data_IF_918495451826
#
_entry.id   IF_918495451826
#
_cell.length_a   1.000
_cell.length_b   1.000
_cell.length_c   1.000
_cell.angle_alpha   90.00
_cell.angle_beta   90.00
_cell.angle_gamma   90.00
#
_symmetry.space_group_name_H-M   'P 1'
#
loop_
_entity.id
_entity.type
_entity.pdbx_description
1 polymer ?
#
# COMPACT_ATOMS: atom_id res chain seq x y z
N UNK A 1 -22.27 19.87 -1.68
CA UNK A 1 -22.28 19.35 -2.70
C UNK A 1 -23.30 20.40 -3.56
N UNK A 2 -24.41 21.00 -3.40
CA UNK A 2 -25.05 21.39 -3.96
C UNK A 2 -24.47 23.37 -4.82
N UNK A 3 -23.58 23.35 -4.26
CA UNK A 3 -22.51 24.27 -4.46
C UNK A 3 -21.72 23.81 -6.22
N UNK A 4 -20.91 22.45 -6.21
CA UNK A 4 -20.45 21.68 -6.87
C UNK A 4 -21.44 21.41 -8.13
N UNK A 5 -22.79 21.27 -7.95
CA UNK A 5 -23.72 20.74 -9.22
C UNK A 5 -24.76 21.95 -9.84
N UNK A 6 -23.93 23.36 -9.12
CA UNK A 6 -23.85 24.91 -9.35
C UNK A 6 -23.26 25.50 -10.23
N UNK A 7 -22.06 25.45 -10.22
CA UNK A 7 -21.07 26.46 -10.32
C UNK A 7 -20.37 25.43 -11.64
N UNK A 8 -19.82 26.36 -12.69
CA UNK A 8 -18.96 25.97 -13.52
C UNK A 8 -17.55 25.10 -12.67
N UNK A 9 -17.15 24.44 -12.61
CA UNK A 9 -16.32 23.04 -12.00
C UNK A 9 -14.74 23.47 -11.99
N UNK A 10 -13.82 23.60 -11.64
CA UNK A 10 -12.43 23.85 -11.72
C UNK A 10 -11.69 22.51 -12.20
N UNK A 11 -10.83 22.40 -13.20
CA UNK A 11 -10.22 21.05 -13.41
C UNK A 11 -9.97 20.09 -12.35
N UNK A 12 -9.38 20.67 -11.26
CA UNK A 12 -9.29 20.23 -9.86
C UNK A 12 -10.34 19.70 -9.18
N UNK A 13 -11.35 20.68 -9.02
CA UNK A 13 -12.70 20.13 -8.38
C UNK A 13 -13.16 18.27 -9.55
N UNK A 14 -13.22 19.13 -10.87
CA UNK A 14 -13.20 17.70 -11.72
C UNK A 14 -12.51 16.00 -11.61
N UNK A 15 -11.30 16.48 -11.62
CA UNK A 15 -10.30 15.40 -11.11
C UNK A 15 -10.63 14.75 -9.58
N UNK A 16 -10.46 15.61 -9.00
CA UNK A 16 -10.91 15.00 -7.41
C UNK A 16 -12.30 13.82 -7.03
N UNK A 17 -13.46 14.67 -8.12
CA UNK A 17 -14.75 13.67 -8.13
C UNK A 17 -14.38 12.16 -9.24
N UNK A 18 -13.57 12.74 -9.93
CA UNK A 18 -13.41 11.69 -10.83
C UNK A 18 -12.42 10.48 -9.64
N UNK A 19 -11.55 10.86 -9.08
CA UNK A 19 -10.98 10.24 -8.00
C UNK A 19 -11.33 9.52 -7.02
N UNK A 20 -12.82 10.37 -6.40
CA UNK A 20 -13.75 9.67 -5.17
C UNK A 20 -14.90 8.46 -5.88
N UNK A 21 -15.00 8.64 -7.20
CA UNK A 21 -15.65 8.07 -7.78
C UNK A 21 -15.04 6.42 -8.38
N UNK A 22 -13.45 6.60 -8.55
CA UNK A 22 -12.80 5.49 -8.72
C UNK A 22 -12.25 4.59 -7.12
N UNK A 23 -12.68 5.40 -5.56
CA UNK A 23 -12.05 4.59 -5.33
C UNK A 23 -13.48 3.62 -4.69
N UNK A 24 -15.00 4.59 -4.96
CA UNK A 24 -15.87 3.49 -5.11
C UNK A 24 -16.09 2.33 -6.11
N UNK A 25 -16.00 2.38 -6.93
CA UNK A 25 -15.67 1.47 -8.11
C UNK A 25 -14.82 0.75 -8.12
N UNK A 26 -13.82 0.74 -7.81
CA UNK A 26 -12.84 -0.02 -7.09
C UNK A 26 -12.92 -0.92 -6.03
N UNK A 27 -13.64 0.07 -4.89
CA UNK A 27 -14.01 -1.43 -3.86
C UNK A 27 -15.44 -1.88 -4.35
N UNK A 28 -16.01 -1.87 -4.84
CA UNK A 28 -17.39 -3.23 -5.56
C UNK A 28 -16.61 -3.47 -6.79
N UNK A 29 -15.46 -3.27 -6.93
CA UNK A 29 -14.97 -4.36 -8.38
C UNK A 29 -13.91 -5.96 -6.89
N UNK A 30 -13.94 -5.00 -6.16
CA UNK A 30 -13.05 -6.18 -5.36
C UNK A 30 -14.15 -6.47 -4.04
N UNK A 31 -15.81 -6.58 -4.64
CA UNK A 31 -16.72 -7.32 -4.30
C UNK A 31 -17.39 -6.19 -3.07
N UNK A 32 -16.92 -5.55 -2.02
CA UNK A 32 -17.21 -4.64 -1.52
C UNK A 32 -18.43 -3.44 -2.12
N UNK A 33 -19.69 -3.80 -1.99
CA UNK A 33 -20.74 -2.96 -2.75
C UNK A 33 -21.79 -2.37 -1.75
N UNK A 34 -21.71 -3.23 -0.37
CA UNK A 34 -22.41 -2.04 0.89
C UNK A 34 -22.45 -0.56 1.23
N UNK A 35 -21.08 -0.58 0.89
CA UNK A 35 -20.90 1.20 0.74
C UNK A 35 -21.22 2.11 -0.27
N UNK A 36 -20.84 1.30 -1.61
CA UNK A 36 -22.05 2.19 -2.53
C UNK A 36 -23.49 2.21 -2.41
N UNK A 37 -23.99 1.03 -2.32
CA UNK A 37 -25.74 0.66 -1.51
C UNK A 37 -25.77 1.97 -1.00
N UNK A 38 -25.23 1.90 0.21
CA UNK A 38 -25.62 2.94 1.44
C UNK A 38 -25.32 4.45 0.41
N UNK A 39 -24.39 4.59 0.05
CA UNK A 39 -24.53 6.13 -0.50
C UNK A 39 -25.31 6.29 -1.51
N UNK A 40 -25.16 4.94 -2.41
CA UNK A 40 -26.72 5.14 -3.21
C UNK A 40 -27.64 5.51 -3.05
N UNK A 41 -28.34 4.80 -2.15
CA UNK A 41 -29.76 4.85 -1.33
C UNK A 41 -30.24 6.58 -0.43
N UNK A 42 -29.01 6.59 0.19
CA UNK A 42 -29.24 7.75 1.08
C UNK A 42 -29.10 9.12 0.94
N UNK A 43 -28.04 9.05 0.00
CA UNK A 43 -27.63 10.47 -0.86
C UNK A 43 -27.59 10.56 -2.16
N UNK A 44 -27.62 9.42 -3.54
CA UNK A 44 -27.77 9.21 -4.63
C UNK A 44 -26.20 9.40 -4.96
N UNK A 45 -25.23 9.03 -4.48
CA UNK A 45 -23.85 9.65 -4.60
C UNK A 45 -23.00 9.25 -5.81
N UNK A 46 -23.27 8.09 -6.28
CA UNK A 46 -22.69 7.17 -7.05
C UNK A 46 -23.54 8.61 -8.46
N UNK A 47 -24.78 8.00 -8.67
CA UNK A 47 -25.55 9.20 -9.58
C UNK A 47 -25.13 10.30 -9.81
N UNK A 48 -25.29 10.78 -8.45
CA UNK A 48 -24.57 12.36 -8.58
C UNK A 48 -22.95 12.73 -9.07
N UNK A 49 -22.06 11.89 -8.75
CA UNK A 49 -20.67 11.78 -9.16
C UNK A 49 -20.81 11.58 -10.94
N UNK A 50 -21.52 10.50 -10.85
CA UNK A 50 -21.33 10.85 -12.73
C UNK A 50 -22.31 11.56 -13.24
N UNK A 51 -22.97 11.98 -12.79
CA UNK A 51 -23.87 13.44 -13.75
C UNK A 51 -23.44 14.81 -13.56
N UNK A 52 -22.45 14.78 -12.53
CA UNK A 52 -21.38 16.06 -12.28
C UNK A 52 -20.57 16.02 -13.44
N UNK A 53 -19.41 15.04 -13.68
CA UNK A 53 -18.63 14.46 -14.32
C UNK A 53 -19.19 14.75 -16.09
N UNK A 54 -20.77 14.05 -16.30
CA UNK A 54 -21.14 14.05 -17.78
C UNK A 54 -21.46 15.74 -17.69
N UNK A 55 -21.97 16.74 -17.10
CA UNK A 55 -21.77 17.97 -17.36
C UNK A 55 -21.02 18.80 -17.63
N UNK A 56 -19.71 18.42 -17.02
CA UNK A 56 -18.71 18.76 -17.66
C UNK A 56 -17.39 18.17 -18.56
N UNK A 57 -18.44 17.22 -19.35
CA UNK A 57 -18.25 16.77 -20.48
C UNK A 57 -16.52 15.41 -20.50
N UNK A 58 -16.75 15.17 -19.19
CA UNK A 58 -15.77 14.15 -18.70
C UNK A 58 -15.79 12.78 -18.29
N UNK A 59 -15.21 12.08 -19.15
CA UNK A 59 -15.21 10.64 -18.42
C UNK A 59 -15.04 10.11 -16.99
N UNK A 60 -15.39 9.43 -16.20
CA UNK A 60 -14.62 8.11 -15.30
C UNK A 60 -13.39 8.03 -15.78
N UNK A 61 -12.32 7.34 -14.71
CA UNK A 61 -11.57 6.79 -14.68
C UNK A 61 -11.69 5.52 -14.89
N UNK A 62 -10.87 4.55 -16.15
CA UNK A 62 -11.22 3.41 -16.68
C UNK A 62 -10.99 2.66 -15.76
N UNK A 63 -12.04 1.25 -15.18
CA UNK A 63 -11.40 0.26 -13.81
C UNK A 63 -10.75 -0.53 -14.77
N UNK A 64 -9.25 -0.56 -14.08
CA UNK A 64 -8.55 -1.47 -14.93
C UNK A 64 -8.54 -2.63 -14.78
N UNK A 65 -9.26 -3.36 -16.13
CA UNK A 65 -9.57 -4.64 -16.74
C UNK A 65 -8.18 -5.74 -16.94
N UNK A 66 -7.06 -5.04 -16.57
CA UNK A 66 -6.14 -5.63 -17.12
C UNK A 66 -4.88 -6.63 -15.73
N UNK A 67 -5.86 -6.66 -14.86
CA UNK A 67 -5.51 -7.80 -13.80
C UNK A 67 -4.88 -8.91 -14.58
N UNK A 68 -3.52 -9.22 -13.30
CA UNK A 68 -2.97 -10.51 -14.02
C UNK A 68 -3.19 -11.56 -14.00
N UNK A 69 -3.52 -12.47 -14.45
CA UNK A 69 -4.23 -13.69 -14.11
C UNK A 69 -3.87 -14.80 -13.15
N UNK A 70 -4.36 -15.43 -11.97
CA UNK A 70 -4.29 -15.72 -10.96
C UNK A 70 -2.80 -16.87 -11.06
N UNK A 71 -2.05 -17.54 -10.06
CA UNK A 71 -0.86 -18.04 -10.46
C UNK A 71 -0.66 -18.70 -8.91
N UNK A 72 -0.70 -19.96 -9.69
CA UNK A 72 -0.06 -21.40 -8.26
C UNK A 72 1.55 -21.31 -7.80
N UNK A 73 1.26 -21.63 -6.67
CA UNK A 73 2.37 -21.14 -5.89
C UNK A 73 2.85 -22.57 -5.36
N UNK A 74 4.55 -22.40 -5.21
CA UNK A 74 4.61 -23.77 -4.74
C UNK A 74 4.68 -24.65 -3.56
N UNK A 75 4.73 -25.62 -3.23
CA UNK A 75 4.63 -25.82 -1.58
C UNK A 75 6.00 -26.04 -0.62
N UNK A 76 6.87 -25.38 -1.26
CA UNK A 76 8.66 -25.07 -0.68
C UNK A 76 8.40 -23.73 -0.13
N UNK A 77 8.76 -23.81 0.74
CA UNK A 77 8.89 -22.42 1.59
C UNK A 77 10.54 -21.57 1.47
N UNK A 78 10.56 -20.58 1.36
CA UNK A 78 11.96 -20.22 1.55
C UNK A 78 11.17 -19.16 2.38
N UNK A 79 12.90 -18.80 3.16
CA UNK A 79 13.01 -17.47 4.22
C UNK A 79 13.18 -16.41 3.34
N UNK A 80 12.30 -14.94 3.53
CA UNK A 80 12.47 -13.95 2.52
C UNK A 80 13.44 -13.43 2.62
N UNK A 81 14.58 -13.03 3.45
CA UNK A 81 15.65 -11.99 2.78
C UNK A 81 16.59 -13.14 2.31
N UNK A 82 16.23 -14.58 2.39
CA UNK A 82 17.74 -15.37 1.33
C UNK A 82 17.12 -15.16 -0.14
N UNK A 83 16.02 -15.53 -0.34
CA UNK A 83 15.00 -15.29 -1.33
C UNK A 83 15.24 -14.08 -2.03
N UNK A 84 15.09 -12.51 -1.21
CA UNK A 84 15.75 -11.14 -1.98
C UNK A 84 17.14 -11.23 -2.37
N UNK A 85 17.49 -11.88 -1.53
CA UNK A 85 19.60 -12.17 -2.04
C UNK A 85 19.34 -12.69 -3.39
N UNK A 86 18.69 -13.77 -3.56
CA UNK A 86 18.90 -14.91 -4.66
C UNK A 86 18.71 -14.12 -5.69
N UNK A 87 17.12 -13.43 -5.74
CA UNK A 87 16.48 -12.71 -6.75
C UNK A 87 17.07 -11.46 -7.33
N UNK A 88 18.26 -11.04 -6.40
CA UNK A 88 19.00 -9.91 -6.77
C UNK A 88 20.16 -10.35 -7.90
N UNK A 89 20.37 -11.20 -7.79
CA UNK A 89 21.80 -12.42 -8.39
C UNK A 89 20.90 -12.86 -9.92
N UNK A 90 19.60 -13.32 -9.83
CA UNK A 90 18.97 -13.57 -11.17
C UNK A 90 18.64 -12.96 -11.88
N UNK A 91 18.07 -11.36 -11.28
CA UNK A 91 17.54 -10.59 -12.34
C UNK A 91 18.69 -9.63 -13.04
N UNK A 92 19.71 -9.90 -12.33
CA UNK A 92 21.44 -9.00 -13.36
C UNK A 92 21.53 -10.01 -14.87
N UNK A 93 21.07 -11.27 -14.22
CA UNK A 93 21.15 -12.41 -15.67
C UNK A 93 20.80 -12.17 -16.85
N UNK A 94 19.53 -11.73 -16.40
CA UNK A 94 18.28 -11.70 -17.54
C UNK A 94 19.03 -10.62 -18.45
N UNK A 95 18.16 -11.03 -19.72
CA UNK A 95 18.95 -10.43 -21.21
C UNK A 95 17.93 -9.04 -21.17
N UNK A 96 16.53 -8.56 -21.07
CA UNK A 96 15.89 -8.07 -21.07
C UNK A 96 15.03 -6.96 -20.16
N UNK A 97 14.79 -6.25 -19.83
CA UNK A 97 14.16 -5.35 -19.02
C UNK A 97 12.69 -4.96 -19.29
N UNK A 98 11.37 -5.23 -18.57
CA UNK A 98 10.22 -5.13 -18.57
C UNK A 98 9.92 -3.86 -18.86
N UNK A 99 8.68 -3.64 -20.23
CA UNK A 99 8.44 -2.37 -20.93
C UNK A 99 6.94 -1.72 -20.27
N UNK A 100 6.25 -1.97 -19.04
CA UNK A 100 5.56 -1.74 -18.39
C UNK A 100 6.12 -0.84 -18.07
N UNK A 101 4.99 0.61 -18.12
CA UNK A 101 5.44 2.47 -18.34
C UNK A 101 5.08 2.46 -16.62
N UNK A 102 4.48 1.85 -16.07
CA UNK A 102 4.26 2.49 -14.47
C UNK A 102 5.60 1.98 -13.72
N UNK A 103 6.63 1.29 -14.53
CA UNK A 103 7.65 0.74 -13.56
C UNK A 103 8.87 2.09 -13.38
N UNK A 104 8.45 3.08 -14.65
CA UNK A 104 9.16 4.39 -14.36
C UNK A 104 8.50 5.54 -13.14
N UNK A 105 7.53 5.19 -12.78
CA UNK A 105 6.68 6.16 -11.72
C UNK A 105 6.70 5.42 -10.27
N UNK A 106 7.06 3.80 -10.24
CA UNK A 106 7.71 3.13 -8.99
C UNK A 106 9.20 4.04 -8.92
N UNK A 107 10.38 4.20 -9.80
CA UNK A 107 11.49 4.40 -10.19
C UNK A 107 11.32 5.78 -9.21
N UNK A 108 10.51 6.89 -9.72
CA UNK A 108 10.46 8.25 -9.08
C UNK A 108 9.85 8.22 -8.12
N UNK A 109 9.03 7.08 -7.78
CA UNK A 109 8.67 6.91 -6.28
C UNK A 109 9.53 6.60 -5.18
N UNK A 110 10.72 5.89 -5.35
CA UNK A 110 12.08 5.42 -4.85
C UNK A 110 12.76 6.36 -5.13
N UNK A 111 12.99 7.38 -5.78
CA UNK A 111 13.84 8.12 -5.54
C UNK A 111 13.50 9.56 -4.82
N UNK A 112 12.12 9.39 -4.57
CA UNK A 112 11.27 10.39 -3.82
C UNK A 112 11.17 10.06 -2.04
N UNK A 113 11.26 8.49 -1.72
CA UNK A 113 11.29 8.55 -0.61
C UNK A 113 13.08 9.00 -0.12
N UNK A 114 13.80 9.04 -0.78
CA UNK A 114 15.30 9.30 -0.20
C UNK A 114 15.82 8.72 0.55
N UNK A 115 17.46 8.36 1.01
CA UNK A 115 18.01 7.91 1.72
C UNK A 115 18.77 8.55 3.20
N UNK A 116 18.34 8.22 3.78
CA UNK A 116 19.65 8.85 5.04
C UNK A 116 20.10 7.47 5.77
N UNK A 117 21.25 7.90 6.50
CA UNK A 117 22.39 6.89 7.20
C UNK A 117 21.69 6.24 8.78
N UNK A 118 20.95 7.53 9.51
CA UNK A 118 20.61 7.10 10.37
C UNK A 118 19.25 6.56 10.09
N UNK A 119 18.65 6.47 9.38
CA UNK A 119 17.17 6.07 9.30
C UNK A 119 16.90 4.18 8.80
N UNK A 120 15.91 4.06 9.20
CA UNK A 120 15.93 2.61 9.17
C UNK A 120 14.39 2.31 8.12
N UNK A 121 14.80 1.60 7.34
CA UNK A 121 13.79 1.54 6.27
C UNK A 121 12.74 0.04 6.26
N UNK A 122 11.48 0.60 6.62
CA UNK A 122 10.59 -0.74 6.56
C UNK A 122 10.08 -1.04 5.27
N UNK A 123 10.03 -2.21 4.56
CA UNK A 123 9.41 -1.83 3.12
C UNK A 123 8.34 -2.96 3.58
N UNK A 124 7.13 -2.77 3.27
CA UNK A 124 5.70 -3.29 3.14
C UNK A 124 5.93 -4.47 2.07
N UNK A 125 6.36 -5.73 1.85
CA UNK A 125 6.47 -6.03 0.58
C UNK A 125 5.51 -6.92 -0.08
N UNK A 126 4.33 -6.60 -0.15
CA UNK A 126 3.27 -6.76 -0.92
C UNK A 126 3.57 -5.99 -2.29
N UNK A 127 4.31 -4.65 -2.27
CA UNK A 127 4.00 -3.54 -3.10
C UNK A 127 5.31 -2.36 -2.99
N UNK A 128 5.89 -3.44 -1.68
CA UNK A 128 7.30 -1.93 -1.87
C UNK A 128 8.30 -3.15 -2.09
N UNK A 129 8.34 -3.90 -2.84
CA UNK A 129 9.48 -5.09 -3.69
C UNK A 129 10.14 -4.37 -4.14
N UNK A 130 9.35 -3.41 -5.39
CA UNK A 130 10.58 -2.62 -5.87
C UNK A 130 10.99 -1.56 -5.45
N UNK A 131 10.76 -0.48 -4.94
CA UNK A 131 11.74 0.31 -3.70
C UNK A 131 12.68 -0.25 -3.14
N UNK A 132 12.16 -1.47 -2.28
CA UNK A 132 13.11 -2.50 -1.81
C UNK A 132 14.31 -2.50 -2.58
N UNK A 133 14.19 -3.32 -4.01
CA UNK A 133 15.04 -2.79 -5.01
C UNK A 133 16.12 -2.24 -5.44
N UNK A 134 15.47 -1.26 -5.23
CA UNK A 134 15.91 0.19 -5.83
C UNK A 134 16.95 0.41 -4.58
N UNK A 135 17.02 0.33 -3.19
CA UNK A 135 17.45 0.48 -2.18
C UNK A 135 19.10 -0.31 -1.93
N UNK A 136 18.25 -1.53 -2.27
CA UNK A 136 19.24 -2.38 -2.19
C UNK A 136 20.50 -2.42 -3.74
N UNK A 137 19.84 -1.87 -4.73
CA UNK A 137 21.29 -2.11 -5.91
C UNK A 137 22.16 -0.84 -5.47
N UNK A 138 21.85 0.53 -4.56
CA UNK A 138 22.34 1.02 -4.37
C UNK A 138 23.08 1.01 -3.20
N UNK A 139 23.46 -0.58 -2.53
CA UNK A 139 23.89 -0.72 -1.58
C UNK A 139 23.48 -0.36 -0.06
N UNK A 140 22.54 0.65 -0.14
CA UNK A 140 21.79 0.66 0.99
C UNK A 140 21.79 -0.18 2.24
N UNK A 141 21.69 0.37 3.66
CA UNK A 141 22.32 -0.29 4.80
C UNK A 141 20.28 0.14 5.34
N UNK A 142 20.16 -0.68 6.72
CA UNK A 142 19.34 -0.26 7.22
C UNK A 142 17.88 -0.69 6.34
N UNK A 143 17.62 -1.35 5.59
CA UNK A 143 16.46 -2.25 4.65
C UNK A 143 15.92 -3.33 5.67
N UNK A 144 14.76 -2.93 5.90
CA UNK A 144 13.87 -4.10 6.62
C UNK A 144 12.27 -4.55 5.77
N UNK A 145 12.92 -6.10 4.82
CA UNK A 145 11.57 -6.73 3.97
C UNK A 145 10.65 -7.05 5.08
N UNK A 146 9.64 -6.39 5.18
CA UNK A 146 8.63 -6.86 6.41
C UNK A 146 7.22 -7.63 5.21
N UNK A 147 6.93 -8.48 5.77
CA UNK A 147 5.83 -8.81 4.97
C UNK A 147 4.16 -8.85 5.69
N UNK A 148 3.47 -8.01 6.61
CA UNK A 148 2.66 -7.50 7.20
C UNK A 148 1.76 -8.08 6.55
N UNK A 149 1.09 -8.83 5.96
CA UNK A 149 -0.46 -9.26 5.12
C UNK A 149 -1.41 -9.96 6.11
N UNK A 150 -2.80 -9.94 5.30
CA UNK A 150 -3.96 -9.78 6.08
C UNK A 150 -3.81 -11.53 6.34
N UNK A 151 -2.72 -12.01 5.66
CA UNK A 151 -2.81 -13.42 6.17
C UNK A 151 -2.06 -13.93 7.13
N UNK A 152 -0.45 -12.93 7.22
CA UNK A 152 -0.11 -12.93 8.73
C UNK A 152 -1.15 -12.30 9.77
N UNK A 153 -1.68 -11.39 9.46
CA UNK A 153 -2.15 -10.88 11.11
C UNK A 153 -3.26 -12.20 11.54
N UNK A 154 -4.17 -12.72 10.29
CA UNK A 154 -5.05 -14.16 10.70
C UNK A 154 -4.28 -15.04 11.49
N UNK A 155 -2.81 -15.46 10.64
CA UNK A 155 -1.85 -16.14 11.26
C UNK A 155 -2.28 -16.06 12.72
N UNK A 156 -1.89 -14.87 13.42
CA UNK A 156 -1.30 -14.48 14.63
C UNK A 156 -2.54 -14.15 15.39
N UNK A 157 -3.12 -13.83 14.90
CA UNK A 157 -4.26 -13.09 16.04
C UNK A 157 -5.66 -14.86 15.63
N UNK A 158 -5.55 -15.61 14.80
CA UNK A 158 -6.82 -16.05 14.25
C UNK A 158 -8.56 -15.44 13.98
N UNK A 159 -7.91 -14.11 13.84
CA UNK A 159 -9.04 -13.23 13.16
C UNK A 159 -8.78 -12.96 11.94
N UNK A 160 -10.41 -12.95 11.30
CA UNK A 160 -10.05 -12.86 9.21
C UNK A 160 -10.63 -11.20 9.66
N UNK A 161 -9.77 -10.58 8.75
CA UNK A 161 -10.33 -8.91 8.46
C UNK A 161 -10.02 -8.16 9.86
N UNK A 162 -8.83 -8.91 10.40
CA UNK A 162 -8.58 -7.86 11.96
C UNK A 162 -7.88 -6.36 11.21
N UNK A 163 -7.58 -6.26 10.24
CA UNK A 163 -7.23 -5.10 10.05
C UNK A 163 -8.30 -3.52 9.60
N UNK A 164 -9.03 -4.30 9.94
CA UNK A 164 -10.75 -3.67 10.07
C UNK A 164 -10.35 -2.38 11.29
N UNK A 165 -10.78 -3.37 12.63
CA UNK A 165 -9.91 -2.78 13.88
C UNK A 165 -9.34 -1.70 13.94
N UNK A 166 -8.38 -2.15 12.77
CA UNK A 166 -7.23 -0.48 12.62
C UNK A 166 -7.62 0.66 11.87
N UNK A 167 -8.54 -0.10 10.77
CA UNK A 167 -8.88 1.21 9.86
C UNK A 167 -10.01 2.10 10.43
N UNK A 168 -10.87 1.17 11.63
CA UNK A 168 -12.44 2.35 12.10
C UNK A 168 -11.73 3.33 12.86
N UNK A 169 -11.08 3.45 13.60
CA UNK A 169 -9.88 4.65 13.83
C UNK A 169 -9.81 5.81 13.17
N UNK A 170 -9.40 4.93 12.08
CA UNK A 170 -8.74 6.23 10.66
C UNK A 170 -10.07 7.28 10.20
N UNK A 171 -11.18 6.74 10.07
CA UNK A 171 -12.49 6.87 9.86
C UNK A 171 -13.02 7.90 11.27
N UNK A 172 -13.13 6.86 11.82
CA UNK A 172 -13.41 7.97 13.02
C UNK A 172 -12.87 8.86 13.59
N UNK A 173 -11.88 9.23 12.96
CA UNK A 173 -10.70 10.74 13.36
C UNK A 173 -11.45 12.13 12.10
N UNK A 174 -11.76 11.37 11.19
CA UNK A 174 -12.10 12.31 10.14
C UNK A 174 -13.58 12.18 10.24
N UNK A 175 -14.36 11.53 10.65
CA UNK A 175 -15.96 11.76 11.41
C UNK A 175 -15.92 13.04 12.00
N UNK A 176 -14.70 12.89 13.46
CA UNK A 176 -14.48 14.40 14.14
C UNK A 176 -13.90 15.17 13.12
N UNK A 177 -13.82 15.61 12.28
CA UNK A 177 -13.26 16.49 11.54
C UNK A 177 -11.70 16.41 12.05
N UNK A 178 -10.77 15.41 12.29
CA UNK A 178 -9.63 15.52 12.51
C UNK A 178 -9.03 15.60 10.93
N UNK A 179 -8.88 16.64 9.94
CA UNK A 179 -8.18 16.53 8.72
C UNK A 179 -6.66 16.92 8.57
N UNK A 180 -5.85 17.22 9.81
CA UNK A 180 -4.76 17.77 10.00
C UNK A 180 -3.97 16.23 10.60
N UNK A 181 -2.72 16.19 10.34
CA UNK A 181 -2.57 14.93 10.92
C UNK A 181 -1.90 15.14 11.95
N UNK A 182 -1.72 16.36 12.89
CA UNK A 182 -1.30 16.71 13.93
C UNK A 182 -2.44 16.30 14.79
N UNK A 183 -3.56 16.28 14.05
CA UNK A 183 -4.75 16.09 15.24
C UNK A 183 -5.33 14.72 15.00
N UNK A 184 -5.33 14.12 14.02
CA UNK A 184 -5.39 12.82 13.27
C UNK A 184 -4.87 11.70 13.81
N UNK A 185 -3.68 12.29 13.87
CA UNK A 185 -2.98 11.30 14.72
C UNK A 185 -2.95 10.88 15.96
N UNK A 186 -2.62 11.93 17.23
CA UNK A 186 -2.96 11.51 18.47
C UNK A 186 -4.43 10.84 18.96
N UNK A 187 -5.21 11.33 18.14
CA UNK A 187 -6.66 10.32 17.79
C UNK A 187 -6.60 8.80 17.59
N UNK A 188 -6.03 9.06 16.38
CA UNK A 188 -5.91 7.56 15.76
C UNK A 188 -5.15 6.75 16.62
N UNK A 189 -3.93 7.30 17.25
CA UNK A 189 -3.20 6.79 18.36
C UNK A 189 -3.55 6.03 19.14
N UNK A 190 -4.55 6.66 20.20
CA UNK A 190 -5.12 5.83 20.96
C UNK A 190 -6.14 4.58 20.99
N UNK A 191 -6.45 5.04 19.65
CA UNK A 191 -7.91 4.04 19.80
C UNK A 191 -7.12 2.90 18.77
N UNK A 192 -6.46 3.07 18.09
CA UNK A 192 -5.60 2.04 17.95
C UNK A 192 -4.75 0.80 19.11
N UNK A 193 -4.44 2.03 19.81
CA UNK A 193 -3.67 0.98 20.70
C UNK A 193 -4.24 0.29 21.91
N UNK A 194 -5.67 0.76 22.09
CA UNK A 194 -6.98 0.18 22.31
C UNK A 194 -7.21 -0.98 21.64
N UNK A 195 -7.47 -1.07 20.14
CA UNK A 195 -7.86 -1.91 19.64
C UNK A 195 -6.67 -3.24 19.73
N UNK A 196 -5.41 -2.51 19.49
CA UNK A 196 -4.47 -4.31 20.17
C UNK A 196 -4.18 -4.53 20.97
N UNK A 197 -5.02 -3.64 22.45
CA UNK A 197 -5.02 -4.92 23.76
C UNK A 197 -5.50 -6.07 23.46
N UNK A 198 -6.84 -5.75 22.09
CA UNK A 198 -7.64 -7.11 22.23
C UNK A 198 -6.66 -8.35 21.22
N UNK A 199 -5.69 -7.53 20.48
CA UNK A 199 -4.47 -8.21 20.20
C UNK A 199 -2.87 -8.78 21.04
N UNK A 200 -3.14 -9.09 22.10
CA UNK A 200 -1.54 -9.06 22.87
C UNK A 200 -0.41 -9.74 21.96
N UNK A 201 -0.78 -10.65 21.23
CA UNK A 201 0.57 -11.40 20.74
C UNK A 201 0.65 -10.47 19.41
N UNK A 202 -0.11 -10.57 18.67
CA UNK A 202 0.60 -9.47 17.83
C UNK A 202 1.02 -7.93 18.21
N UNK A 203 0.82 -7.32 19.07
CA UNK A 203 1.26 -5.85 19.85
C UNK A 203 2.26 -6.56 19.82
N UNK A 204 2.91 -7.94 20.65
CA UNK A 204 3.96 -8.04 21.45
C UNK A 204 5.02 -8.32 20.19
N UNK A 205 4.77 -8.97 19.13
CA UNK A 205 4.92 -9.37 17.97
C UNK A 205 5.67 -8.10 17.62
N UNK A 206 4.87 -7.21 16.66
CA UNK A 206 5.63 -6.07 16.47
C UNK A 206 6.16 -5.18 16.98
N UNK A 207 5.90 -4.99 18.00
CA UNK A 207 6.82 -4.26 19.08
C UNK A 207 8.12 -4.90 18.94
N UNK A 208 8.47 -6.02 19.56
CA UNK A 208 9.53 -7.09 19.78
C UNK A 208 10.14 -6.81 18.00
N UNK A 209 9.51 -6.64 16.96
CA UNK A 209 10.07 -6.38 15.75
C UNK A 209 10.24 -5.01 15.21
N UNK A 210 10.05 -4.23 16.22
CA UNK A 210 10.19 -2.69 16.16
C UNK A 210 11.49 -2.34 17.12
N UNK A 211 11.50 -3.27 18.12
CA UNK A 211 12.45 -2.73 19.05
C UNK A 211 14.02 -3.77 19.08
N UNK A 212 14.02 -4.63 17.67
CA UNK A 212 15.32 -5.33 16.92
C UNK A 212 15.84 -3.81 16.35
N UNK A 213 14.60 -2.48 15.93
CA UNK A 213 15.76 -1.63 14.94
C UNK A 213 16.56 -0.71 15.85
N UNK A 214 17.96 -0.76 15.58
CA UNK A 214 18.76 0.55 16.45
C UNK A 214 18.71 1.98 15.95
N UNK A 215 17.99 2.20 15.29
CA UNK A 215 18.13 3.62 14.32
C UNK A 215 17.03 4.23 14.98
N UNK A 216 17.10 6.02 15.24
CA UNK A 216 16.76 6.57 15.64
C UNK A 216 15.20 6.86 15.21
N UNK A 217 15.08 6.72 13.44
CA UNK A 217 14.20 6.96 12.90
C UNK A 217 13.60 5.89 12.21
N UNK A 218 12.59 5.32 12.03
CA UNK A 218 12.07 4.34 11.07
C UNK A 218 10.92 4.97 10.25
N UNK A 219 11.26 4.47 9.05
CA UNK A 219 10.61 4.96 7.72
C UNK A 219 9.95 3.93 7.09
N UNK A 220 8.77 3.42 7.09
CA UNK A 220 7.65 2.59 6.89
C UNK A 220 7.26 3.17 4.91
N UNK A 221 7.53 2.26 4.40
CA UNK A 221 7.10 2.18 2.70
C UNK A 221 5.93 1.59 2.06
N UNK A 222 5.00 1.68 2.11
CA UNK A 222 3.64 1.02 1.30
C UNK A 222 3.23 1.94 0.31
N UNK A 223 2.12 0.89 -0.32
CA UNK A 223 1.22 1.81 -1.49
C UNK A 223 -0.07 1.80 -0.85
N UNK A 224 -0.08 1.14 0.15
CA UNK A 224 -1.70 1.04 0.84
C UNK A 224 -2.52 2.31 0.91
N UNK A 225 -3.64 2.54 0.58
CA UNK A 225 -4.56 3.81 0.40
C UNK A 225 -4.38 4.36 1.87
N UNK A 226 -4.92 3.58 2.86
CA UNK A 226 -5.36 4.01 4.11
C UNK A 226 -3.94 4.60 4.93
N UNK A 227 -2.64 3.66 4.87
CA UNK A 227 -1.76 3.22 5.25
C UNK A 227 -2.18 2.78 6.91
N UNK A 228 -3.08 1.27 6.75
CA UNK A 228 -3.24 0.92 7.89
C UNK A 228 -2.07 0.30 8.73
N UNK A 229 -1.65 -0.21 8.12
CA UNK A 229 -0.16 -0.67 8.26
C UNK A 229 1.00 0.15 9.14
N UNK A 230 1.15 1.13 8.71
CA UNK A 230 1.98 2.30 8.85
C UNK A 230 1.59 3.02 10.30
N UNK A 231 0.02 3.09 10.17
CA UNK A 231 -0.55 3.85 11.13
C UNK A 231 -0.70 2.63 12.11
N UNK A 232 -0.82 1.46 12.18
CA UNK A 232 -0.53 0.04 13.38
C UNK A 232 0.82 0.71 14.15
N UNK A 233 1.51 0.82 13.00
CA UNK A 233 3.27 0.97 13.70
C UNK A 233 3.95 1.67 14.04
N UNK A 234 3.37 3.37 13.74
CA UNK A 234 3.30 4.20 14.12
C UNK A 234 2.83 4.65 15.77
N UNK A 235 1.64 4.17 15.60
CA UNK A 235 0.97 3.84 17.26
C UNK A 235 1.69 3.36 17.99
N UNK A 236 2.28 2.21 17.71
CA UNK A 236 3.32 1.42 18.44
C UNK A 236 4.65 2.07 18.96
N UNK A 237 5.18 2.54 18.39
CA UNK A 237 6.40 3.06 18.05
C UNK A 237 6.64 4.64 17.38
N UNK A 238 7.17 5.98 18.40
CA UNK A 238 7.23 7.12 18.31
C UNK A 238 8.74 7.54 17.20
N UNK A 239 9.19 6.84 16.86
CA UNK A 239 10.14 6.48 15.78
C UNK A 239 9.72 6.33 14.31
N UNK A 240 8.67 5.57 14.34
CA UNK A 240 7.93 5.53 13.20
C UNK A 240 7.44 6.95 12.39
N UNK A 241 7.66 6.83 10.94
CA UNK A 241 7.17 7.94 10.39
C UNK A 241 7.11 6.97 8.99
N UNK A 242 6.41 7.02 8.07
CA UNK A 242 5.95 6.68 6.66
C UNK A 242 6.00 7.42 5.40
N UNK A 243 5.98 6.58 4.34
CA UNK A 243 5.55 6.80 2.78
C UNK A 243 4.82 6.28 2.26
N UNK A 244 3.91 6.86 1.98
CA UNK A 244 3.10 6.68 0.91
C UNK A 244 3.06 6.75 -0.33
N UNK A 245 3.02 5.65 -1.46
CA UNK A 245 2.68 6.28 -3.05
C UNK A 245 1.59 7.04 -3.63
N UNK A 246 0.51 7.00 -3.06
CA UNK A 246 -0.32 7.67 -2.75
C UNK A 246 -1.90 7.30 -1.65
N UNK A 247 -2.96 7.72 -1.68
CA UNK A 247 -3.75 7.73 -0.62
C UNK A 247 -5.35 8.38 -0.98
N UNK A 248 -6.09 7.85 0.02
CA UNK A 248 -7.80 7.80 -0.42
C UNK A 248 -7.32 9.59 -0.63
N UNK A 249 -8.48 9.96 -1.84
CA UNK A 249 -8.75 11.68 -1.80
C UNK A 249 -8.59 12.54 -0.52
N UNK A 250 -9.84 11.80 0.13
CA UNK A 250 -10.35 12.46 1.28
C UNK A 250 -9.23 12.39 2.71
N UNK A 251 -8.00 12.02 1.93
CA UNK A 251 -6.75 11.80 3.22
C UNK A 251 -5.39 12.59 2.15
N UNK A 252 -5.63 13.19 1.46
CA UNK A 252 -4.26 13.72 0.84
C UNK A 252 -4.18 15.19 1.76
N UNK A 253 -4.96 15.96 2.23
CA UNK A 253 -4.51 17.12 2.99
C UNK A 253 -3.88 16.45 4.50
N UNK A 254 -4.33 15.41 4.68
CA UNK A 254 -3.96 15.02 6.14
C UNK A 254 -2.84 14.30 5.68
N UNK A 255 -2.72 13.43 4.82
CA UNK A 255 -0.95 12.94 4.76
C UNK A 255 0.24 13.35 3.38
N UNK A 256 -0.31 14.90 3.61
CA UNK A 256 0.51 15.56 2.62
C UNK A 256 1.70 15.61 2.03
N UNK A 257 2.57 15.69 3.66
CA UNK A 257 3.98 15.12 3.22
C UNK A 257 4.59 14.29 3.15
N UNK A 258 3.57 13.08 3.64
CA UNK A 258 3.69 11.45 3.45
C UNK A 258 3.64 10.80 1.87
N UNK A 259 2.60 11.34 1.01
CA UNK A 259 2.57 11.11 -0.07
C UNK A 259 3.26 11.66 -1.29
N UNK A 260 3.52 10.29 -1.98
CA UNK A 260 4.50 10.85 -3.24
C UNK A 260 3.24 11.68 -4.78
N UNK A 261 2.00 11.20 -5.10
CA UNK A 261 1.55 11.94 -5.58
C UNK A 261 0.25 12.00 -5.00
N UNK A 262 -1.19 12.88 -5.80
CA UNK A 262 -2.18 12.59 -5.86
C UNK A 262 -2.95 12.42 -7.02
N UNK A 263 -3.07 10.74 -7.05
CA UNK A 263 -3.01 10.07 -8.24
C UNK A 263 -3.47 8.69 -7.36
N UNK A 264 -4.95 8.82 -6.76
CA UNK A 264 -5.29 7.52 -6.44
C UNK A 264 -5.67 6.32 -7.49
N UNK A 265 -6.53 7.18 -8.99
CA UNK A 265 -6.43 6.20 -10.07
C UNK A 265 -5.05 5.08 -10.18
N UNK A 266 -3.87 4.98 -9.83
CA UNK A 266 -2.93 4.54 -10.64
C UNK A 266 -2.59 3.78 -9.19
N UNK A 267 -3.03 3.30 -7.68
CA UNK A 267 -3.01 2.76 -6.84
C UNK A 267 -2.87 0.88 -7.45
N UNK A 268 -4.66 0.86 -8.00
CA UNK A 268 -4.36 -0.40 -8.80
C UNK A 268 -3.85 -1.09 -10.12
N UNK A 269 -2.42 -0.07 -10.38
CA UNK A 269 -1.05 -0.46 -11.37
C UNK A 269 -0.58 -1.33 -10.71
N UNK A 270 -0.52 -1.26 -9.25
CA UNK A 270 0.40 -1.77 -8.48
C UNK A 270 0.46 -3.53 -8.59
N UNK A 271 -1.19 -3.78 -8.88
CA UNK A 271 -1.76 -4.94 -9.28
C UNK A 271 -0.96 -5.30 -10.53
N UNK A 272 -0.80 -4.95 -11.48
CA UNK A 272 -0.23 -5.23 -12.63
C UNK A 272 1.13 -5.74 -12.79
N UNK A 273 1.62 -5.21 -11.63
CA UNK A 273 3.69 -5.94 -11.59
C UNK A 273 3.53 -7.38 -11.33
N UNK A 274 4.07 -7.82 -11.90
CA UNK A 274 4.11 -9.46 -11.63
C UNK A 274 5.38 -10.31 -10.01
N UNK A 275 6.18 -9.21 -10.64
CA UNK A 275 6.89 -9.04 -9.11
C UNK A 275 6.51 -8.78 -7.96
N UNK A 276 5.45 -7.95 -7.72
CA UNK A 276 4.71 -7.43 -6.93
C UNK A 276 3.57 -8.03 -6.17
N UNK A 277 2.83 -8.68 -7.45
CA UNK A 277 1.13 -9.18 -7.21
C UNK A 277 1.78 -10.77 -7.73
N UNK A 278 2.18 -11.14 -7.62
CA UNK A 278 2.01 -12.96 -8.39
C UNK A 278 3.40 -13.70 -7.67
N UNK A 279 4.80 -12.64 -7.76
CA UNK A 279 5.92 -13.76 -7.90
C UNK A 279 5.80 -14.67 -5.91
N UNK A 280 5.48 -13.97 -5.30
CA UNK A 280 5.72 -14.82 -4.19
C UNK A 280 4.58 -14.23 -3.18
N UNK A 281 4.11 -15.20 -1.84
CA UNK A 281 2.89 -15.18 -1.61
C UNK A 281 3.61 -15.21 -0.26
N UNK A 282 3.16 -14.41 1.07
CA UNK A 282 2.95 -14.85 2.71
C UNK A 282 2.83 -16.71 2.55
N UNK A 283 3.62 -17.12 3.68
CA UNK A 283 3.54 -18.66 3.66
C UNK A 283 3.42 -18.69 5.58
N UNK A 284 4.33 -18.20 6.00
CA UNK A 284 4.31 -18.51 7.59
C UNK A 284 5.35 -17.13 8.25
N UNK A 285 4.44 -17.45 9.60
CA UNK A 285 6.04 -16.21 10.39
C UNK A 285 6.51 -17.50 11.97
N UNK A 286 7.83 -17.57 11.36
CA UNK A 286 8.19 -18.54 12.56
C UNK A 286 9.84 -17.78 12.97
N UNK A 287 10.08 -18.27 14.24
CA UNK A 287 12.03 -17.48 14.20
C UNK A 287 12.02 -16.17 14.72
N UNK A 288 10.87 -15.79 14.15
CA UNK A 288 11.17 -13.32 14.00
C UNK A 288 11.44 -13.44 12.40
N UNK A 289 10.95 -14.64 11.54
CA UNK A 289 11.56 -14.56 10.25
C UNK A 289 9.88 -14.77 9.49
N UNK A 290 10.51 -14.14 8.26
CA UNK A 290 8.97 -14.51 7.09
C UNK A 290 9.34 -15.26 6.19
N UNK A 291 8.44 -15.97 6.17
CA UNK A 291 8.37 -17.22 4.73
C UNK A 291 7.62 -17.29 3.59
N UNK A 292 7.56 -17.43 2.25
CA UNK A 292 6.89 -17.53 1.32
C UNK A 292 6.93 -18.26 0.67
N UNK A 293 6.20 -18.87 -0.27
CA UNK A 293 6.24 -19.71 -1.10
C UNK A 293 6.26 -18.92 -2.90
N UNK A 294 7.05 -19.21 -3.66
CA UNK A 294 6.94 -18.41 -4.89
C UNK A 294 5.98 -19.40 -5.86
N UNK A 295 5.84 -18.46 -7.14
CA UNK A 295 4.92 -18.77 -8.08
C UNK A 295 5.45 -20.14 -8.74
N UNK A 296 4.89 -20.99 -9.51
CA UNK A 296 5.23 -22.30 -10.19
C UNK A 296 5.35 -21.85 -11.66
N UNK A 297 4.77 -20.88 -11.82
CA UNK A 297 4.79 -20.45 -13.57
C UNK A 297 5.76 -19.42 -14.24
N UNK A 298 6.61 -19.99 -14.92
CA UNK A 298 7.72 -19.49 -15.56
C UNK A 298 7.94 -18.18 -16.26
N UNK A 299 6.68 -18.08 -16.45
CA UNK A 299 6.18 -16.61 -17.18
C UNK A 299 6.05 -15.28 -16.31
N UNK A 300 5.58 -15.56 -15.48
CA UNK A 300 5.13 -15.22 -13.85
C UNK A 300 6.93 -14.84 -13.61
N UNK A 301 7.54 -15.83 -13.05
CA UNK A 301 8.96 -15.59 -12.56
C UNK A 301 9.75 -14.64 -13.85
N UNK A 302 9.71 -15.38 -15.27
CA UNK A 302 10.52 -14.45 -16.21
C UNK A 302 10.08 -12.75 -15.84
N UNK A 303 9.00 -12.53 -15.87
CA UNK A 303 8.36 -11.09 -16.19
C UNK A 303 8.86 -10.14 -14.99
N UNK A 304 8.91 -11.19 -13.51
CA UNK A 304 9.17 -10.66 -12.57
C UNK A 304 10.55 -10.13 -12.28
N UNK A 305 11.47 -10.82 -13.05
CA UNK A 305 12.92 -10.53 -13.18
C UNK A 305 13.45 -9.95 -14.00
N UNK A 306 12.37 -9.53 -15.25
CA UNK A 306 12.29 -8.28 -16.00
C UNK A 306 12.55 -6.96 -15.71
N UNK A 307 11.08 -6.67 -14.64
CA UNK A 307 10.28 -5.61 -13.89
C UNK A 307 11.82 -5.16 -12.81
N UNK A 308 12.31 -6.05 -11.92
CA UNK A 308 13.35 -6.17 -11.15
C UNK A 308 14.41 -5.81 -11.72
N UNK A 309 14.99 -6.00 -12.57
CA UNK A 309 16.22 -5.89 -13.44
C UNK A 309 16.25 -4.36 -13.80
N UNK A 310 14.80 -3.59 -14.13
CA UNK A 310 14.89 -2.26 -14.44
C UNK A 310 15.40 -1.30 -13.09
N UNK A 311 15.52 -1.98 -11.89
CA UNK A 311 16.40 -1.33 -10.32
C UNK A 311 17.11 -1.67 -10.08
N UNK A 312 17.53 -2.75 -10.31
CA UNK A 312 19.31 -2.91 -10.67
C UNK A 312 19.69 -2.05 -11.28
N UNK A 313 19.35 -0.79 -12.33
CA UNK A 313 20.06 -0.11 -12.93
C UNK A 313 19.85 1.04 -12.18
N UNK A 314 21.39 1.33 -11.25
CA UNK A 314 21.98 2.86 -10.57
C UNK A 314 23.31 2.72 -10.28
#
# INVERSE_FOLDING_TARGET
MEKYERDQLSDADIYEAKQLLKVLDDLADEGYTNLNDCMEEDFSCLTRLREVLHKNGVAPFPIDYERLADTVYSKEEYELEELLGQLLSEAGKVGSVSANPFLEEIYKYSEWIRYDEDTAYVFLMRDALLPYIYFRSKNRDNLYPWLISRKFLREITEIDDMDDDIRIPLYGALEKGHVSYDRYFPFCREEILEALDEYPELKKILSDMLGTIKQNRIVVIESGYMGTIPMMLAALDSRVDFRLFTTAPFLYDTYQDKIFCRRYEDIRKFETMYSQDLFMQYSSWRDGKFYVNITTDDIVRERSLAEIKMFLKG
#
